data_IF_135974483542
#
_entry.id   IF_135974483542
#
_cell.length_a   1.000
_cell.length_b   1.000
_cell.length_c   1.000
_cell.angle_alpha   90.00
_cell.angle_beta   90.00
_cell.angle_gamma   90.00
#
_symmetry.space_group_name_H-M   'P 1'
#
loop_
_entity.id
_entity.type
_entity.pdbx_description
1 polymer ?
#
# COMPACT_ATOMS: atom_id res chain seq x y z
N UNK A 1 -1.83 9.71 -5.27
CA UNK A 1 -2.64 10.02 -4.03
C UNK A 1 -3.00 8.91 -2.95
N UNK A 2 -2.81 8.57 -2.01
CA UNK A 2 -3.02 7.84 -1.11
C UNK A 2 -4.29 8.58 -0.31
N UNK A 3 -5.81 7.41 -0.32
CA UNK A 3 -6.83 8.22 0.07
C UNK A 3 -7.98 7.66 1.27
N UNK A 4 -7.27 6.85 1.58
CA UNK A 4 -7.84 5.64 2.28
C UNK A 4 -6.93 4.49 2.83
N UNK A 5 -6.22 3.70 3.93
CA UNK A 5 -5.50 2.99 4.49
C UNK A 5 -6.52 2.51 5.87
N UNK A 6 -6.23 1.12 6.33
CA UNK A 6 -6.41 0.31 7.52
C UNK A 6 -5.09 0.00 7.91
N UNK A 7 -5.61 -0.26 9.63
CA UNK A 7 -4.54 -0.99 10.18
C UNK A 7 -4.29 -1.98 9.88
N UNK A 8 -3.01 -2.39 9.31
CA UNK A 8 -2.69 -3.66 9.00
C UNK A 8 -2.09 -5.04 9.79
N UNK A 9 -1.36 -4.24 10.47
CA UNK A 9 -0.39 -4.01 12.19
C UNK A 9 -0.09 -3.11 12.74
N UNK A 10 -0.37 -3.73 13.68
CA UNK A 10 0.24 -2.56 15.03
C UNK A 10 1.47 -2.60 15.65
N UNK A 11 2.27 -3.76 15.48
CA UNK A 11 3.42 -4.14 15.80
C UNK A 11 4.51 -4.42 15.24
N UNK A 12 5.40 -4.93 15.36
CA UNK A 12 7.13 -4.47 14.29
C UNK A 12 6.75 -5.23 13.32
N UNK A 13 7.14 -4.47 12.47
CA UNK A 13 7.01 -5.29 10.68
C UNK A 13 8.52 -5.74 10.50
N UNK A 14 9.05 -6.47 9.81
CA UNK A 14 10.47 -7.16 9.65
C UNK A 14 11.05 -6.67 8.36
N UNK A 15 10.36 -5.37 8.09
CA UNK A 15 10.92 -4.78 6.73
C UNK A 15 11.01 -3.39 6.60
N UNK A 16 11.69 -2.46 5.64
CA UNK A 16 11.95 -0.92 5.53
C UNK A 16 10.46 -0.24 4.94
N UNK A 17 10.52 0.64 5.69
CA UNK A 17 9.48 1.51 5.07
C UNK A 17 9.39 1.48 4.28
N UNK A 18 8.00 1.50 3.39
CA UNK A 18 7.59 1.61 2.22
C UNK A 18 7.44 0.17 1.36
N UNK A 19 8.10 -1.13 2.08
CA UNK A 19 7.93 -1.83 1.27
C UNK A 19 6.65 -2.66 1.39
N UNK A 20 6.25 -3.32 0.45
CA UNK A 20 4.53 -3.58 -0.04
C UNK A 20 5.14 -5.65 0.38
N UNK A 21 4.26 -6.01 1.51
CA UNK A 21 4.35 -6.87 2.55
C UNK A 21 3.63 -7.88 1.89
N UNK A 22 2.32 -8.08 1.82
CA UNK A 22 1.33 -8.59 1.04
C UNK A 22 0.24 -8.21 0.14
N UNK A 23 -0.66 -8.77 -0.20
CA UNK A 23 -1.78 -8.41 -1.36
C UNK A 23 -2.95 -8.38 -0.29
N UNK A 24 -3.93 -7.60 -0.66
CA UNK A 24 -4.07 -6.66 -1.77
C UNK A 24 -3.03 -5.63 -1.87
N UNK A 25 -2.70 -4.91 -0.81
CA UNK A 25 -1.52 -3.82 -0.51
C UNK A 25 -1.19 -3.28 0.52
N UNK A 26 -0.53 -4.27 1.35
CA UNK A 26 0.11 -4.03 2.93
C UNK A 26 1.49 -3.02 2.80
N UNK A 27 1.43 -1.88 3.45
CA UNK A 27 3.01 -1.28 3.44
C UNK A 27 3.82 -1.15 4.68
N UNK A 28 4.56 -1.58 4.79
CA UNK A 28 5.51 -1.78 5.82
C UNK A 28 5.37 0.06 6.53
N UNK A 29 5.64 0.28 7.53
CA UNK A 29 5.72 1.69 8.22
C UNK A 29 7.00 1.69 9.15
N UNK A 30 7.62 2.88 9.53
CA UNK A 30 8.49 2.79 10.22
C UNK A 30 8.45 1.75 11.56
N UNK A 31 7.25 1.68 11.76
CA UNK A 31 6.15 0.87 13.08
C UNK A 31 5.18 0.55 12.54
N UNK A 32 4.70 -0.93 12.82
CA UNK A 32 3.76 -1.41 11.96
C UNK A 32 3.39 -1.79 10.68
N UNK A 33 2.34 -1.61 9.95
CA UNK A 33 1.71 -1.47 8.70
C UNK A 33 0.26 -1.52 8.39
N UNK A 34 0.43 -0.78 7.32
CA UNK A 34 -1.22 0.00 7.04
C UNK A 34 -0.94 -0.76 5.66
N UNK A 35 -2.73 -0.85 5.60
CA UNK A 35 -3.33 -1.52 4.06
C UNK A 35 -3.99 -0.62 3.75
N UNK A 36 -3.43 0.01 2.17
CA UNK A 36 -4.00 0.74 1.34
C UNK A 36 -5.64 0.07 0.59
N UNK A 37 -6.34 0.67 0.60
CA UNK A 37 -7.89 0.53 0.44
C UNK A 37 -8.48 1.45 -0.48
N UNK A 38 -7.92 2.93 -0.66
CA UNK A 38 -8.35 3.65 -1.51
C UNK A 38 -7.02 4.58 -2.32
N UNK A 39 -6.96 4.61 -3.48
CA UNK A 39 -5.66 5.39 -4.30
C UNK A 39 -6.74 5.93 -5.97
N UNK A 40 -5.24 7.11 -5.81
CA UNK A 40 -5.63 7.85 -7.00
C UNK A 40 -4.35 8.43 -7.82
N UNK A 41 -4.62 7.79 -9.30
CA UNK A 41 -3.31 8.55 -10.15
C UNK A 41 -3.34 9.95 -10.02
N UNK A 42 -1.95 10.54 -10.22
CA UNK A 42 -2.14 11.56 -10.92
C UNK A 42 -3.18 12.05 -11.72
N UNK A 43 -3.85 13.24 -11.59
CA UNK A 43 -5.01 13.89 -12.23
C UNK A 43 -5.58 12.80 -12.61
N UNK A 44 -6.16 11.85 -12.00
CA UNK A 44 -7.03 10.69 -12.64
C UNK A 44 -8.24 10.93 -11.08
N UNK A 45 -9.17 9.81 -11.42
CA UNK A 45 -10.47 9.23 -10.57
C UNK A 45 -9.84 8.65 -9.32
N UNK A 46 -10.36 8.44 -7.69
CA UNK A 46 -10.10 8.06 -6.90
C UNK A 46 -10.28 6.42 -7.63
N UNK A 47 -9.33 4.89 -7.20
CA UNK A 47 -9.90 3.94 -7.66
C UNK A 47 -9.80 2.46 -6.28
N UNK A 48 -10.13 1.78 -6.18
CA UNK A 48 -9.98 0.34 -5.14
C UNK A 48 -8.38 0.14 -5.63
N UNK A 49 -7.67 -0.41 -4.38
CA UNK A 49 -6.35 -1.11 -4.62
C UNK A 49 -6.62 -1.86 -5.93
N UNK A 50 -7.71 -2.86 -5.93
CA UNK A 50 -7.37 -4.02 -6.77
C UNK A 50 -8.08 -3.19 -8.08
N UNK A 51 -8.50 -2.33 -7.96
CA UNK A 51 -8.54 -1.43 -9.88
C UNK A 51 -7.31 -0.80 -9.97
N UNK A 52 -6.54 -0.25 -8.72
CA UNK A 52 -4.80 0.56 -8.94
C UNK A 52 -4.61 -0.47 -9.65
N UNK A 53 -4.07 -1.29 -9.02
CA UNK A 53 -3.17 -2.67 -9.14
C UNK A 53 -3.06 -3.00 -10.44
N UNK A 54 -3.82 -3.26 -11.08
CA UNK A 54 -4.49 -3.68 -12.72
C UNK A 54 -3.64 -2.58 -13.70
N UNK A 55 -3.66 -1.42 -13.21
CA UNK A 55 -3.04 -0.95 -13.94
C UNK A 55 -1.43 -0.11 -13.58
N UNK A 56 -1.08 -0.63 -12.36
CA UNK A 56 0.02 -0.03 -11.37
C UNK A 56 0.47 -1.39 -10.66
N UNK A 57 1.33 -2.72 -11.25
CA UNK A 57 1.48 -3.90 -10.46
C UNK A 57 2.67 -3.98 -9.49
N UNK A 58 2.06 -3.31 -7.75
CA UNK A 58 2.97 -3.47 -6.86
C UNK A 58 3.26 -4.97 -6.52
N UNK A 59 3.96 -6.03 -6.70
CA UNK A 59 4.60 -7.31 -6.29
C UNK A 59 5.05 -7.10 -4.29
N UNK A 60 4.70 -7.97 -3.61
CA UNK A 60 5.26 -7.98 -2.54
C UNK A 60 7.11 -7.86 -2.73
N UNK A 61 7.85 -6.94 -1.73
CA UNK A 61 9.10 -6.62 -1.66
C UNK A 61 9.38 -5.50 -2.18
N UNK A 62 8.03 -5.15 -3.21
CA UNK A 62 8.47 -3.79 -4.05
C UNK A 62 8.64 -2.57 -2.67
N UNK A 63 9.60 -1.87 -3.11
CA UNK A 63 9.55 -0.48 -2.08
C UNK A 63 9.08 0.66 -2.71
N UNK A 64 8.51 1.37 -2.13
CA UNK A 64 7.63 2.99 -2.64
C UNK A 64 8.02 3.81 -1.95
N UNK A 65 8.88 4.79 -2.12
CA UNK A 65 9.32 5.83 -1.73
C UNK A 65 8.84 7.22 -1.83
#
# INVERSE_FOLDING_TARGET
KLLASELAQPDGVRALPGTVLDEPLGIACGVGAVRLVRLQKAGGKPLSVEDFLRGTPLPPGTVIA
#
